data_IF_671479180754
#
_entry.id   IF_671479180754
#
_cell.length_a   1.000
_cell.length_b   1.000
_cell.length_c   1.000
_cell.angle_alpha   90.00
_cell.angle_beta   90.00
_cell.angle_gamma   90.00
#
_symmetry.space_group_name_H-M   'P 1'
#
loop_
_entity.id
_entity.type
_entity.pdbx_description
1 polymer ?
#
# COMPACT_ATOMS: atom_id res chain seq x y z
N UNK A 1 -15.02 -69.79 -11.52
CA UNK A 1 -14.86 -68.86 -12.43
C UNK A 1 -14.77 -67.71 -11.39
N UNK A 2 -13.78 -67.11 -11.20
CA UNK A 2 -13.01 -65.96 -11.21
C UNK A 2 -13.56 -64.70 -11.54
N UNK A 3 -13.80 -63.58 -10.82
CA UNK A 3 -14.50 -62.15 -11.31
C UNK A 3 -13.10 -61.32 -12.22
N UNK A 4 -13.20 -60.75 -13.26
CA UNK A 4 -12.54 -59.46 -13.59
C UNK A 4 -12.37 -57.97 -12.73
N UNK A 5 -11.42 -58.37 -12.33
CA UNK A 5 -10.74 -56.76 -11.88
C UNK A 5 -11.02 -55.86 -12.65
N UNK A 6 -12.03 -54.56 -12.71
CA UNK A 6 -12.15 -53.51 -13.67
C UNK A 6 -11.06 -52.47 -13.14
N UNK A 7 -9.94 -52.18 -14.41
CA UNK A 7 -9.56 -50.65 -14.35
C UNK A 7 -10.26 -50.01 -14.47
N UNK A 8 -9.92 -49.34 -13.19
CA UNK A 8 -10.53 -47.62 -12.84
C UNK A 8 -9.51 -46.61 -13.76
N UNK A 9 -10.22 -45.92 -14.85
CA UNK A 9 -9.68 -44.88 -15.72
C UNK A 9 -9.49 -43.76 -14.32
N UNK A 10 -8.39 -42.76 -14.69
CA UNK A 10 -8.15 -41.82 -13.85
C UNK A 10 -9.11 -40.48 -14.74
N UNK A 11 -9.32 -39.74 -13.50
CA UNK A 11 -10.07 -38.78 -13.92
C UNK A 11 -9.22 -37.61 -14.54
N UNK A 12 -9.68 -37.30 -15.64
CA UNK A 12 -9.27 -35.82 -15.97
C UNK A 12 -9.26 -34.96 -15.17
N UNK A 13 -8.45 -33.78 -14.59
CA UNK A 13 -8.43 -32.65 -13.79
C UNK A 13 -9.12 -31.57 -14.96
N UNK A 14 -9.91 -30.70 -14.83
CA UNK A 14 -10.52 -29.79 -15.17
C UNK A 14 -9.74 -28.75 -15.87
N UNK A 15 -9.59 -28.57 -17.24
CA UNK A 15 -8.74 -27.87 -18.22
C UNK A 15 -8.80 -26.19 -17.69
N UNK A 16 -10.17 -25.94 -17.09
CA UNK A 16 -10.47 -24.48 -17.22
C UNK A 16 -9.66 -23.41 -16.40
N UNK A 17 -9.12 -23.96 -15.31
CA UNK A 17 -8.14 -23.21 -14.54
C UNK A 17 -6.55 -22.37 -15.23
N UNK A 18 -6.18 -23.11 -16.04
CA UNK A 18 -4.98 -23.29 -16.90
C UNK A 18 -4.92 -22.05 -17.87
N UNK A 19 -6.31 -22.16 -18.18
CA UNK A 19 -6.64 -20.30 -19.35
C UNK A 19 -6.38 -19.08 -18.75
N UNK A 20 -6.85 -18.95 -17.37
CA UNK A 20 -6.73 -17.91 -16.66
C UNK A 20 -5.20 -17.38 -16.25
N UNK A 21 -4.56 -18.76 -15.83
CA UNK A 21 -3.20 -18.16 -15.54
C UNK A 21 -2.39 -17.98 -16.66
N UNK A 22 -2.63 -18.39 -17.85
CA UNK A 22 -2.53 -17.95 -19.08
C UNK A 22 -2.50 -16.64 -19.64
N UNK A 23 -3.54 -16.18 -19.58
CA UNK A 23 -4.07 -14.88 -20.29
C UNK A 23 -3.37 -14.09 -18.72
N UNK A 24 -3.46 -14.45 -17.41
CA UNK A 24 -2.40 -13.07 -16.43
C UNK A 24 -0.75 -13.11 -17.14
N UNK A 25 -0.72 -14.23 -17.40
CA UNK A 25 0.93 -14.27 -17.74
C UNK A 25 0.55 -13.68 -19.33
N UNK A 26 0.24 -14.28 -20.66
CA UNK A 26 0.40 -13.26 -21.38
C UNK A 26 -0.18 -11.79 -21.52
N UNK A 27 -0.70 -11.26 -20.18
CA UNK A 27 -0.70 -9.46 -19.85
C UNK A 27 0.36 -9.37 -19.34
N UNK A 28 1.09 -10.17 -18.68
CA UNK A 28 2.13 -9.87 -17.90
C UNK A 28 3.49 -9.55 -18.68
N UNK A 29 3.33 -10.55 -19.92
CA UNK A 29 4.40 -10.83 -20.69
C UNK A 29 4.17 -9.41 -21.78
N UNK A 30 2.86 -8.77 -21.96
CA UNK A 30 2.53 -8.38 -22.96
C UNK A 30 2.94 -6.58 -22.39
N UNK A 31 2.95 -6.52 -21.31
CA UNK A 31 3.21 -5.58 -20.44
C UNK A 31 5.05 -5.22 -19.91
N UNK A 32 5.70 -6.37 -20.40
CA UNK A 32 6.96 -6.40 -20.11
C UNK A 32 7.73 -6.55 -21.41
N UNK A 33 7.07 -6.38 -22.38
CA UNK A 33 7.71 -6.58 -24.01
C UNK A 33 7.47 -5.23 -24.40
N UNK A 34 6.08 -4.28 -23.74
CA UNK A 34 6.11 -2.83 -24.40
C UNK A 34 6.58 -2.10 -23.68
N UNK A 35 7.10 -2.85 -22.34
CA UNK A 35 8.59 -2.42 -21.81
C UNK A 35 9.53 -2.22 -22.17
N UNK A 36 9.96 -3.16 -22.71
CA UNK A 36 11.14 -3.53 -23.62
C UNK A 36 11.81 -2.80 -24.99
N UNK A 37 10.77 -2.31 -25.59
CA UNK A 37 10.95 -1.09 -26.58
C UNK A 37 11.10 0.28 -26.47
N UNK A 38 11.19 0.86 -25.22
CA UNK A 38 11.29 2.19 -24.66
C UNK A 38 12.66 2.33 -23.87
N UNK A 39 13.64 1.14 -23.42
CA UNK A 39 14.30 0.89 -22.44
C UNK A 39 15.86 0.34 -22.74
N UNK A 40 15.98 0.33 -24.29
CA UNK A 40 17.56 -0.41 -24.70
C UNK A 40 18.81 0.93 -24.20
N UNK A 41 19.28 0.88 -23.14
CA UNK A 41 20.42 1.10 -22.82
C UNK A 41 20.65 1.32 -21.31
N UNK A 42 22.15 0.39 -21.44
CA UNK A 42 22.64 0.07 -19.68
C UNK A 42 23.31 1.33 -19.06
N UNK A 43 22.14 1.26 -18.34
CA UNK A 43 22.83 2.50 -17.03
C UNK A 43 23.88 2.38 -16.41
N UNK A 44 24.58 2.19 -15.88
CA UNK A 44 25.81 2.08 -15.14
C UNK A 44 25.12 1.88 -13.36
N UNK A 45 25.02 0.68 -12.85
CA UNK A 45 25.39 0.52 -11.45
C UNK A 45 26.03 1.60 -10.68
N UNK A 46 25.70 2.97 -10.21
CA UNK A 46 25.92 3.62 -9.11
C UNK A 46 25.50 3.30 -8.01
N UNK A 47 25.89 3.10 -7.29
CA UNK A 47 25.72 2.77 -5.34
C UNK A 47 25.13 4.02 -4.68
N UNK A 48 24.38 4.86 -4.93
CA UNK A 48 23.90 5.96 -4.61
C UNK A 48 22.32 5.79 -3.88
N UNK A 49 22.59 5.49 -2.63
CA UNK A 49 20.81 5.82 -2.16
C UNK A 49 19.61 6.47 -3.20
N UNK A 50 19.13 5.90 -3.94
CA UNK A 50 17.86 6.45 -4.70
C UNK A 50 16.84 6.84 -3.88
N UNK A 51 17.06 8.13 -3.14
CA UNK A 51 15.32 8.66 -3.03
C UNK A 51 15.06 8.65 -4.31
N UNK A 52 13.39 8.24 -4.17
CA UNK A 52 12.92 8.30 -4.82
C UNK A 52 11.99 7.11 -6.21
N UNK A 53 10.94 6.73 -5.94
CA UNK A 53 10.39 6.11 -6.47
C UNK A 53 10.04 4.83 -6.12
N UNK A 54 9.82 4.62 -5.00
CA UNK A 54 9.72 2.95 -4.41
C UNK A 54 8.11 2.71 -4.24
N UNK A 55 7.21 1.36 -5.38
CA UNK A 55 6.08 1.12 -4.82
C UNK A 55 5.80 1.25 -3.55
N UNK A 56 5.10 1.94 -2.23
CA UNK A 56 5.26 1.10 -0.91
C UNK A 56 4.08 0.03 -1.06
N UNK A 57 4.09 -1.00 -0.41
CA UNK A 57 3.56 -2.13 -0.46
C UNK A 57 2.87 -2.30 0.84
N UNK A 58 3.28 -1.72 2.16
CA UNK A 58 2.48 -1.62 2.82
C UNK A 58 1.06 -1.26 3.42
N UNK A 59 0.40 -1.47 2.57
CA UNK A 59 -1.15 -1.83 1.99
C UNK A 59 -1.88 -3.24 3.33
N UNK A 60 -1.18 -4.05 3.74
CA UNK A 60 -1.88 -4.55 4.96
C UNK A 60 -1.71 -3.42 6.08
N UNK A 61 -0.57 -3.18 6.59
CA UNK A 61 -0.39 -2.55 7.83
C UNK A 61 -1.49 -1.41 8.22
N UNK A 62 -1.38 -0.31 7.04
CA UNK A 62 -2.63 0.58 6.98
C UNK A 62 -3.84 0.21 7.43
N UNK A 63 -3.97 -0.88 6.80
CA UNK A 63 -5.33 -1.56 6.17
C UNK A 63 -5.85 -2.42 8.02
N UNK A 64 -5.03 -2.78 8.79
CA UNK A 64 -5.10 -3.23 9.90
C UNK A 64 -4.91 -1.99 10.97
N UNK A 65 -4.22 -0.93 10.80
CA UNK A 65 -3.88 0.00 11.42
C UNK A 65 -5.50 0.68 11.48
N UNK A 66 -5.85 0.69 10.29
CA UNK A 66 -7.54 1.65 9.89
C UNK A 66 -8.45 0.73 10.34
N UNK A 67 -8.65 -0.47 10.65
CA UNK A 67 -9.37 -1.33 11.46
C UNK A 67 -9.23 -1.05 12.98
N UNK A 68 -8.20 -1.22 13.44
CA UNK A 68 -7.96 -1.19 15.21
C UNK A 68 -8.67 0.74 15.26
N UNK A 69 -8.17 1.27 14.47
CA UNK A 69 -8.73 2.59 14.96
C UNK A 69 -10.37 2.90 14.43
N UNK A 70 -10.62 2.49 13.77
CA UNK A 70 -12.08 2.02 13.67
C UNK A 70 -12.79 1.50 14.86
N UNK A 71 -11.91 0.57 15.19
CA UNK A 71 -12.75 -0.28 16.43
C UNK A 71 -12.74 0.37 17.99
N UNK A 72 -11.58 1.76 18.01
CA UNK A 72 -11.04 2.66 18.80
C UNK A 72 -12.47 3.47 19.05
N UNK A 73 -12.25 4.37 18.39
CA UNK A 73 -12.81 5.21 17.87
C UNK A 73 -14.22 5.32 17.26
N UNK A 74 -14.65 4.45 16.48
CA UNK A 74 -16.12 4.62 15.52
C UNK A 74 -17.39 5.16 16.37
N UNK A 75 -17.64 4.96 17.63
CA UNK A 75 -18.29 6.30 18.34
C UNK A 75 -18.36 7.52 18.27
N UNK A 76 -16.69 7.71 18.18
CA UNK A 76 -16.56 9.47 18.01
C UNK A 76 -16.32 9.96 16.22
N UNK A 77 -16.31 8.42 15.63
CA UNK A 77 -16.20 9.02 14.38
C UNK A 77 -17.33 8.46 13.15
N UNK A 78 -18.72 8.43 13.71
CA UNK A 78 -19.24 7.70 12.53
C UNK A 78 -19.51 7.54 11.49
N UNK A 79 -18.72 8.33 10.59
CA UNK A 79 -18.42 8.67 8.92
C UNK A 79 -17.62 7.77 8.90
N UNK A 80 -16.69 7.06 9.30
CA UNK A 80 -15.71 6.28 9.03
C UNK A 80 -16.28 4.96 8.83
N UNK A 81 -17.40 4.66 9.89
CA UNK A 81 -18.15 3.00 9.24
C UNK A 81 -19.16 3.79 8.27
N UNK A 82 -19.96 4.37 8.23
CA UNK A 82 -20.63 5.24 6.95
C UNK A 82 -20.01 5.13 5.68
N UNK A 83 -18.85 5.86 5.40
CA UNK A 83 -17.83 5.83 4.51
C UNK A 83 -17.06 5.07 4.04
N UNK A 84 -16.74 3.40 4.98
CA UNK A 84 -16.18 2.93 5.03
C UNK A 84 -14.63 3.14 3.67
N UNK A 85 -15.37 3.34 2.51
CA UNK A 85 -14.95 3.01 1.25
C UNK A 85 -13.81 4.29 1.28
N UNK A 86 -14.26 5.22 1.43
CA UNK A 86 -13.82 6.82 1.32
C UNK A 86 -12.58 6.43 2.71
N UNK A 87 -12.63 6.04 3.68
CA UNK A 87 -11.74 6.33 4.58
C UNK A 87 -10.56 5.23 4.32
N UNK A 88 -10.94 3.92 3.94
CA UNK A 88 -10.39 2.59 3.59
C UNK A 88 -9.07 3.08 2.31
N UNK A 89 -9.43 4.01 1.39
CA UNK A 89 -8.81 4.65 0.57
C UNK A 89 -7.39 5.91 1.15
N UNK A 90 -8.17 6.36 2.01
CA UNK A 90 -7.61 7.23 2.55
C UNK A 90 -6.41 6.85 3.59
N UNK A 91 -6.81 5.29 4.05
CA UNK A 91 -5.24 4.96 4.89
C UNK A 91 -4.43 4.23 3.95
N UNK A 92 -4.44 4.75 2.84
CA UNK A 92 -3.16 4.52 1.89
C UNK A 92 -2.71 6.29 1.40
N UNK A 93 -3.57 7.33 2.28
CA UNK A 93 -2.55 8.65 1.33
C UNK A 93 -2.57 8.37 0.29
N UNK A 94 -0.95 9.06 0.09
CA UNK A 94 -0.95 8.97 -1.61
C UNK A 94 -0.40 8.31 -2.02
N UNK A 95 -0.24 7.07 -1.81
CA UNK A 95 0.33 5.88 -2.32
C UNK A 95 -0.40 5.51 -3.33
N UNK A 96 -1.40 5.30 -3.54
CA UNK A 96 -1.83 4.77 -5.11
C UNK A 96 -1.88 5.76 -5.72
N UNK A 97 -0.93 7.29 -5.95
CA UNK A 97 -0.45 8.17 -6.88
C UNK A 97 0.60 7.11 -7.91
N UNK A 98 1.60 6.18 -6.28
CA UNK A 98 2.86 5.26 -7.60
C UNK A 98 2.00 4.27 -8.28
N UNK A 99 0.97 3.99 -8.67
CA UNK A 99 0.49 2.84 -9.10
C UNK A 99 0.05 3.43 -10.42
N UNK A 100 -0.05 4.59 -10.51
CA UNK A 100 -0.74 6.01 -12.17
C UNK A 100 0.61 4.97 -13.00
N UNK A 101 0.59 4.43 -13.85
CA UNK A 101 1.64 4.52 -14.70
C UNK A 101 3.06 3.94 -14.28
N UNK A 102 2.66 2.74 -13.17
CA UNK A 102 4.01 2.45 -12.14
C UNK A 102 5.02 2.55 -12.70
N UNK A 103 5.43 2.35 -14.42
CA UNK A 103 6.49 1.69 -15.26
C UNK A 103 7.07 2.86 -15.73
N UNK A 104 6.43 3.72 -15.73
CA UNK A 104 6.76 5.24 -16.36
C UNK A 104 6.90 6.50 -14.92
N UNK A 105 7.98 7.63 -15.54
CA UNK A 105 7.62 8.82 -15.05
C UNK A 105 6.31 9.83 -15.69
N UNK A 106 6.01 10.21 -14.56
CA UNK A 106 4.66 11.05 -14.41
C UNK A 106 4.48 11.94 -13.58
N UNK A 107 3.76 12.87 -13.96
CA UNK A 107 3.48 14.07 -12.69
C UNK A 107 2.06 13.96 -12.04
N UNK A 108 1.49 12.37 -11.90
CA UNK A 108 0.64 11.87 -10.79
C UNK A 108 1.71 11.49 -9.43
N UNK A 109 2.58 10.39 -10.41
CA UNK A 109 3.84 9.99 -9.18
C UNK A 109 4.49 11.01 -8.26
N UNK A 110 4.94 12.09 -9.20
CA UNK A 110 5.48 13.12 -8.49
C UNK A 110 4.84 13.77 -7.29
N UNK A 111 3.61 13.79 -7.77
CA UNK A 111 2.76 14.63 -6.14
C UNK A 111 2.31 13.26 -5.48
N UNK A 112 2.65 11.95 -5.63
CA UNK A 112 2.20 11.15 -4.81
C UNK A 112 3.80 11.75 -4.10
N UNK A 113 5.29 11.60 -4.57
CA UNK A 113 6.66 12.25 -3.41
C UNK A 113 6.57 13.25 -2.55
N UNK A 114 5.81 14.48 -3.44
CA UNK A 114 5.76 15.56 -3.02
C UNK A 114 4.87 15.31 -1.78
N UNK A 115 3.65 14.85 -1.69
CA UNK A 115 2.63 15.26 -0.81
C UNK A 115 2.97 14.09 0.44
N UNK A 116 4.24 13.10 0.55
CA UNK A 116 5.19 12.66 1.26
C UNK A 116 6.61 13.53 2.31
N UNK A 117 7.22 14.07 1.18
CA UNK A 117 8.11 14.62 1.82
C UNK A 117 7.63 16.08 2.53
N UNK A 118 6.52 17.16 2.06
CA UNK A 118 5.81 17.78 2.90
C UNK A 118 5.55 17.80 4.24
N UNK A 119 5.31 18.53 4.94
CA UNK A 119 4.33 18.47 6.30
C UNK A 119 3.22 18.22 6.01
N UNK A 120 2.96 17.00 7.37
CA UNK A 120 1.30 16.93 7.24
C UNK A 120 0.36 18.31 7.60
N UNK A 121 1.03 19.25 8.28
CA UNK A 121 0.01 20.23 8.94
C UNK A 121 -0.26 21.05 7.53
N UNK A 122 0.56 21.08 6.48
CA UNK A 122 0.50 21.95 5.52
C UNK A 122 -0.19 21.23 4.12
N UNK A 123 -0.36 19.79 3.90
CA UNK A 123 -1.37 19.26 3.52
C UNK A 123 -2.47 19.58 4.12
N UNK A 124 -3.10 19.40 5.33
CA UNK A 124 -4.25 19.97 6.00
C UNK A 124 -5.07 20.89 5.78
N UNK A 125 -3.89 21.91 5.65
CA UNK A 125 -4.30 23.04 6.31
C UNK A 125 -4.68 23.45 4.35
N UNK A 126 -4.25 23.26 3.40
CA UNK A 126 -4.54 22.91 2.16
C UNK A 126 -5.75 22.42 1.80
N UNK A 127 -6.18 21.41 2.58
CA UNK A 127 -6.88 20.50 2.21
C UNK A 127 -8.37 21.20 2.79
N UNK A 128 -8.65 21.74 3.74
CA UNK A 128 -9.78 22.59 4.57
C UNK A 128 -9.87 23.31 3.69
N UNK A 129 -9.35 24.32 3.27
CA UNK A 129 -10.63 25.25 1.62
C UNK A 129 -11.27 24.28 1.08
N UNK A 130 -10.47 23.20 0.46
CA UNK A 130 -11.22 22.28 -0.41
C UNK A 130 -12.41 21.86 0.49
N UNK A 131 -12.11 21.05 2.07
CA UNK A 131 -13.37 20.31 1.94
C UNK A 131 -14.05 21.24 2.55
N UNK A 132 -14.27 22.82 2.84
CA UNK A 132 -15.41 23.53 2.67
C UNK A 132 -16.01 23.72 1.45
N UNK A 133 -14.97 23.68 0.57
CA UNK A 133 -15.82 24.20 -0.84
C UNK A 133 -16.74 23.19 -1.44
N UNK A 134 -16.36 22.29 -0.84
CA UNK A 134 -16.69 20.75 -1.27
C UNK A 134 -18.29 20.06 -0.46
N UNK A 135 -18.87 21.57 0.27
CA UNK A 135 -19.84 21.30 1.28
C UNK A 135 -19.36 20.64 2.39
N UNK A 136 -18.24 20.20 3.19
CA UNK A 136 -18.36 19.82 4.56
C UNK A 136 -18.59 18.09 4.25
N UNK A 137 -18.72 17.56 3.34
CA UNK A 137 -18.94 16.29 2.89
C UNK A 137 -18.49 14.82 4.03
N UNK A 138 -19.34 14.34 5.03
CA UNK A 138 -19.02 13.23 5.71
C UNK A 138 -17.81 12.04 5.03
N UNK A 139 -18.15 11.84 3.76
CA UNK A 139 -17.21 10.82 2.91
C UNK A 139 -15.67 11.55 2.69
N UNK A 140 -15.69 12.96 2.16
CA UNK A 140 -14.52 13.79 2.20
C UNK A 140 -13.78 13.23 4.07
N UNK A 141 -14.50 13.94 5.11
CA UNK A 141 -14.36 13.97 6.23
C UNK A 141 -13.69 12.04 6.48
N UNK A 142 -14.44 11.45 6.31
CA UNK A 142 -13.50 10.10 6.10
C UNK A 142 -12.42 9.72 5.83
N UNK A 143 -11.92 10.46 4.68
CA UNK A 143 -10.57 10.23 3.90
C UNK A 143 -9.58 10.66 4.49
N UNK A 144 -9.92 12.42 5.12
CA UNK A 144 -9.18 12.72 5.63
C UNK A 144 -8.91 12.14 6.91
N UNK A 145 -9.32 11.48 7.48
CA UNK A 145 -9.31 10.61 8.87
C UNK A 145 -8.36 9.98 8.39
N UNK A 146 -8.67 9.01 7.69
CA UNK A 146 -7.95 7.56 6.78
C UNK A 146 -6.36 8.17 6.40
N UNK A 147 -6.32 9.70 5.71
CA UNK A 147 -5.18 9.76 5.20
C UNK A 147 -4.41 10.37 6.37
N UNK A 148 -4.93 10.87 7.87
CA UNK A 148 -4.26 11.08 8.97
C UNK A 148 -3.96 10.02 9.71
N UNK A 149 -4.50 9.09 9.63
CA UNK A 149 -4.35 7.36 9.91
C UNK A 149 -3.07 6.51 9.05
N UNK A 150 -2.90 7.09 7.88
CA UNK A 150 -1.63 7.23 7.03
C UNK A 150 -0.40 7.74 7.42
N UNK A 151 -1.00 8.92 7.71
CA UNK A 151 0.16 9.88 8.44
C UNK A 151 1.13 9.36 9.81
N UNK A 152 -0.49 8.95 11.12
CA UNK A 152 0.19 8.55 12.34
C UNK A 152 0.93 7.21 12.08
N UNK A 153 0.74 6.36 11.03
CA UNK A 153 1.82 4.88 11.03
C UNK A 153 3.18 4.97 10.65
N UNK A 154 2.75 6.25 9.12
CA UNK A 154 4.53 6.17 8.59
C UNK A 154 5.57 7.08 9.27
N UNK A 155 5.18 8.39 9.54
CA UNK A 155 6.10 9.15 10.44
C UNK A 155 6.19 8.56 11.75
N UNK A 156 5.58 7.63 12.64
CA UNK A 156 6.39 6.41 13.50
C UNK A 156 7.26 6.12 12.80
N UNK A 157 7.24 5.27 12.11
CA UNK A 157 7.71 3.96 11.44
C UNK A 157 9.00 3.90 10.70
N UNK A 158 8.60 4.64 9.63
CA UNK A 158 9.97 5.02 8.70
C UNK A 158 11.36 5.58 8.86
N UNK A 159 10.94 6.38 10.01
CA UNK A 159 12.55 6.30 10.72
C UNK A 159 13.36 5.47 11.31
N UNK A 160 12.77 3.75 11.86
CA UNK A 160 13.48 3.25 11.70
C UNK A 160 13.01 1.67 10.59
N UNK A 161 12.16 2.35 9.78
CA UNK A 161 12.48 1.38 8.39
C UNK A 161 13.57 1.52 8.11
N UNK A 162 13.70 2.47 7.76
CA UNK A 162 15.15 3.36 7.28
C UNK A 162 16.54 2.87 8.00
N UNK A 163 17.13 2.47 9.21
CA UNK A 163 17.53 1.89 10.11
C UNK A 163 17.70 0.38 9.92
N UNK A 164 16.61 0.07 9.68
CA UNK A 164 16.59 -1.59 9.76
C UNK A 164 16.95 -1.89 8.30
N UNK A 165 17.20 -0.89 7.09
CA UNK A 165 17.36 -1.36 6.17
C UNK A 165 19.52 -1.07 6.41
N UNK A 166 19.50 -0.37 6.94
CA UNK A 166 21.16 0.15 6.94
C UNK A 166 21.97 -1.15 7.72
N UNK A 167 20.86 -2.01 8.67
CA UNK A 167 20.89 -3.37 9.69
C UNK A 167 21.48 -4.36 8.99
N UNK A 168 20.26 -4.68 8.26
CA UNK A 168 19.50 -5.50 7.48
C UNK A 168 20.18 -6.01 6.10
N UNK A 169 20.42 -4.75 5.66
CA UNK A 169 20.94 -4.60 4.14
C UNK A 169 19.68 -4.80 3.64
N UNK A 170 18.32 -5.17 3.49
CA UNK A 170 16.82 -5.47 3.49
C UNK A 170 16.78 -4.00 2.32
N UNK A 171 15.67 -3.65 1.53
CA UNK A 171 15.24 -2.88 1.07
C UNK A 171 14.27 -1.94 1.72
N UNK A 172 13.80 -0.95 1.56
CA UNK A 172 12.72 -0.35 2.16
C UNK A 172 11.09 -0.99 2.80
N UNK A 173 10.78 -1.65 0.78
CA UNK A 173 9.27 -2.30 0.60
C UNK A 173 9.75 -3.38 1.17
N UNK A 174 10.88 -3.94 1.35
CA UNK A 174 11.12 -5.76 2.38
C UNK A 174 11.01 -5.80 3.55
N UNK A 175 11.91 -4.78 3.65
CA UNK A 175 11.70 -4.76 5.77
C UNK A 175 9.94 -4.46 5.81
N UNK A 176 8.87 -3.20 4.95
CA UNK A 176 7.66 -3.71 5.07
C UNK A 176 6.88 -4.90 5.05
N UNK A 177 6.89 -5.26 3.61
CA UNK A 177 6.77 -6.70 3.25
C UNK A 177 6.97 -8.16 4.16
N UNK A 178 8.34 -7.58 4.77
CA UNK A 178 8.17 -8.40 6.45
C UNK A 178 7.14 -7.95 7.15
N UNK A 179 7.13 -7.03 7.63
CA UNK A 179 6.30 -6.63 8.97
C UNK A 179 5.01 -7.10 8.74
N UNK A 180 4.36 -6.80 7.42
CA UNK A 180 3.19 -7.30 7.15
C UNK A 180 2.63 -8.61 7.08
N UNK A 181 4.13 -9.25 6.66
CA UNK A 181 3.80 -10.75 6.85
C UNK A 181 3.75 -11.19 8.46
N UNK A 182 4.31 -10.62 9.46
CA UNK A 182 3.74 -10.89 11.01
C UNK A 182 2.40 -10.38 11.24
N UNK A 183 2.15 -9.25 11.01
CA UNK A 183 0.89 -8.95 10.84
C UNK A 183 -0.35 -9.84 10.48
N UNK A 184 -0.12 -10.07 9.15
CA UNK A 184 -0.96 -11.04 8.90
C UNK A 184 -0.89 -12.71 9.86
N UNK A 185 0.15 -12.62 10.00
CA UNK A 185 0.07 -13.85 10.51
C UNK A 185 -0.49 -14.06 11.98
N UNK A 186 -0.35 -12.78 12.81
CA UNK A 186 -1.53 -12.07 13.98
C UNK A 186 -2.86 -12.76 13.68
N UNK A 187 -3.42 -11.87 12.76
CA UNK A 187 -4.59 -11.93 12.04
C UNK A 187 -5.18 -13.64 12.28
N UNK A 188 -4.42 -14.57 12.29
CA UNK A 188 -4.79 -16.14 11.29
C UNK A 188 -4.99 -15.98 9.73
N UNK A 189 -4.52 -15.42 9.41
CA UNK A 189 -4.17 -15.74 7.93
C UNK A 189 -3.19 -16.05 7.06
N UNK A 190 -2.90 -16.88 6.16
CA UNK A 190 -1.93 -17.07 5.21
C UNK A 190 -1.11 -16.42 4.39
N UNK A 191 -0.01 -15.57 4.73
CA UNK A 191 0.89 -14.37 4.39
C UNK A 191 0.95 -14.39 2.89
N UNK A 192 1.56 -15.72 2.39
CA UNK A 192 1.52 -15.67 0.73
C UNK A 192 0.00 -15.90 0.10
N UNK A 193 -0.97 -16.11 0.88
CA UNK A 193 -2.36 -16.25 -0.08
C UNK A 193 -3.54 -15.29 0.19
N UNK A 194 -2.80 -14.33 1.26
CA UNK A 194 -3.80 -13.13 1.69
C UNK A 194 -4.25 -12.21 0.60
N UNK A 195 -5.08 -11.87 0.50
CA UNK A 195 -5.27 -10.81 -0.33
C UNK A 195 -5.33 -8.96 0.17
N UNK A 196 -4.44 -8.34 -0.02
CA UNK A 196 -4.03 -7.44 1.07
C UNK A 196 -4.79 -6.10 0.28
N UNK A 197 -5.01 -5.61 -1.09
CA UNK A 197 -6.11 -4.88 -1.21
C UNK A 197 -7.22 -4.97 -1.54
N UNK A 198 -8.34 -5.66 -0.66
CA UNK A 198 -9.68 -5.93 -1.38
C UNK A 198 -10.50 -4.93 -0.98
N UNK A 199 -9.65 -3.98 0.38
CA UNK A 199 -10.68 -2.67 0.51
C UNK A 199 -10.61 -1.67 -0.31
N UNK A 200 -9.42 -1.37 -0.82
CA UNK A 200 -9.46 -0.47 -2.34
C UNK A 200 -10.53 -0.82 -3.05
N UNK A 201 -11.15 0.90 -2.95
CA UNK A 201 -12.57 1.04 -3.97
C UNK A 201 -11.97 1.99 -4.63
N UNK A 202 -12.50 1.88 -6.03
CA UNK A 202 -12.51 2.70 -7.15
C UNK A 202 -13.88 3.80 -7.15
N UNK A 203 -14.65 3.53 -5.90
CA UNK A 203 -16.33 3.92 -5.93
C UNK A 203 -16.40 5.43 -5.99
N UNK A 204 -17.28 5.94 -6.65
CA UNK A 204 -17.09 7.69 -6.63
C UNK A 204 -16.48 8.72 -5.56
N UNK A 205 -17.20 7.99 -4.38
CA UNK A 205 -17.15 9.46 -2.98
C UNK A 205 -15.67 8.86 -3.40
N UNK A 206 -14.92 8.03 -2.80
CA UNK A 206 -13.71 7.50 -2.37
C UNK A 206 -12.81 8.22 -3.64
N UNK A 207 -12.76 7.94 -4.82
CA UNK A 207 -11.91 8.29 -5.86
C UNK A 207 -12.29 10.16 -6.24
N UNK A 208 -13.06 10.22 -5.72
CA UNK A 208 -13.37 11.67 -6.11
C UNK A 208 -12.53 12.57 -4.87
N UNK A 209 -12.67 12.24 -3.41
CA UNK A 209 -12.26 12.60 -2.41
C UNK A 209 -10.11 12.62 -2.39
N UNK A 210 -9.81 11.61 -3.29
CA UNK A 210 -8.44 11.19 -3.86
C UNK A 210 -7.68 12.45 -4.47
N UNK A 211 -8.88 12.43 -5.44
CA UNK A 211 -8.42 13.43 -6.55
C UNK A 211 -8.73 14.70 -6.23
N UNK A 212 -9.81 15.64 -5.62
CA UNK A 212 -9.63 16.75 -4.79
C UNK A 212 -8.51 16.35 -4.03
N UNK A 213 -7.98 16.06 -3.46
CA UNK A 213 -6.94 16.15 -1.98
C UNK A 213 -5.84 15.83 -2.38
N UNK A 214 -5.52 15.17 -3.33
CA UNK A 214 -4.26 14.55 -4.02
C UNK A 214 -4.05 15.57 -5.40
N UNK A 215 -4.92 16.43 -5.64
CA UNK A 215 -4.75 17.71 -6.76
C UNK A 215 -4.42 16.64 -8.34
N UNK A 216 -4.99 15.36 -8.08
CA UNK A 216 -5.08 14.61 -9.95
C UNK A 216 -6.91 14.77 -9.94
N UNK A 217 -6.56 14.00 -11.54
CA UNK A 217 -7.85 13.91 -12.08
C UNK A 217 -8.55 12.58 -11.77
N UNK A 218 -10.37 13.14 -11.34
CA UNK A 218 -10.55 11.31 -10.65
C UNK A 218 -10.63 10.64 -11.82
N UNK A 219 -10.17 10.70 -13.16
CA UNK A 219 -9.45 9.54 -14.19
C UNK A 219 -8.47 8.93 -13.73
N UNK A 220 -7.47 9.91 -13.19
CA UNK A 220 -5.91 9.55 -12.94
C UNK A 220 -6.62 8.74 -11.45
N UNK A 221 -7.13 9.49 -10.49
CA UNK A 221 -7.47 8.86 -8.96
C UNK A 221 -7.89 7.40 -8.95
N UNK A 222 -8.90 7.50 -10.47
CA UNK A 222 -9.44 6.05 -10.92
C UNK A 222 -8.98 5.18 -10.84
N UNK A 223 -7.95 5.44 -11.92
CA UNK A 223 -7.01 4.65 -12.59
C UNK A 223 -5.91 3.99 -11.45
N UNK A 224 -5.51 4.82 -10.54
CA UNK A 224 -4.47 4.92 -9.84
C UNK A 224 -4.78 3.33 -8.52
N UNK A 225 -6.49 3.57 -7.80
CA UNK A 225 -6.68 2.71 -7.16
C UNK A 225 -7.15 1.35 -7.87
N UNK A 226 -7.07 1.67 -8.88
CA UNK A 226 -7.69 0.34 -9.68
C UNK A 226 -6.33 -0.31 -9.79
N UNK A 227 -5.43 0.58 -9.99
CA UNK A 227 -3.75 -0.45 -10.43
C UNK A 227 -3.47 -0.56 -9.10
N UNK A 228 -3.51 -0.02 -8.12
CA UNK A 228 -3.00 -0.64 -6.75
C UNK A 228 -3.61 -2.07 -6.64
N UNK A 229 -4.94 -2.04 -6.32
CA UNK A 229 -5.69 -3.46 -6.22
C UNK A 229 -4.93 -4.42 -7.45
N UNK A 230 -4.98 -3.91 -7.78
CA UNK A 230 -4.36 -5.10 -9.07
C UNK A 230 -3.22 -5.73 -8.81
N UNK A 231 -1.81 -4.68 -9.03
CA UNK A 231 -0.72 -5.08 -8.40
C UNK A 231 -0.41 -5.92 -7.28
N UNK A 232 -1.14 -4.95 -6.17
CA UNK A 232 -1.20 -6.04 -5.18
C UNK A 232 -1.37 -7.11 -5.56
N UNK A 233 -2.72 -7.96 -5.81
CA UNK A 233 -3.30 -9.12 -6.38
C UNK A 233 -2.20 -10.17 -6.87
N UNK A 234 -1.45 -9.25 -8.45
CA UNK A 234 -0.32 -9.72 -8.80
C UNK A 234 0.80 -10.36 -8.39
N UNK A 235 1.33 -9.48 -7.17
CA UNK A 235 2.34 -9.53 -6.61
C UNK A 235 1.93 -10.76 -5.11
N UNK A 236 1.00 -10.83 -5.18
CA UNK A 236 0.71 -11.53 -4.22
C UNK A 236 1.15 -13.45 -4.29
N UNK A 237 0.92 -13.54 -5.81
CA UNK A 237 1.69 -14.99 -6.35
C UNK A 237 1.92 -16.00 -5.59
N UNK A 238 0.39 -16.70 -5.25
CA UNK A 238 0.47 -17.72 -4.03
C UNK A 238 0.65 -18.98 -4.82
N UNK A 239 1.69 -19.67 -3.68
CA UNK A 239 2.23 -20.63 -4.27
C UNK A 239 3.42 -20.63 -5.21
N UNK A 240 4.25 -21.78 -5.08
CA UNK A 240 5.88 -21.82 -5.50
C UNK A 240 5.91 -21.98 -7.06
N UNK A 241 4.92 -22.47 -7.98
CA UNK A 241 5.11 -22.11 -9.03
C UNK A 241 4.71 -20.61 -10.16
N UNK A 242 4.06 -19.82 -9.26
CA UNK A 242 3.40 -18.77 -9.93
C UNK A 242 4.50 -18.11 -9.35
N UNK A 243 5.30 -17.76 -8.08
CA UNK A 243 5.95 -17.05 -7.42
C UNK A 243 7.22 -16.98 -8.66
N UNK A 244 7.39 -18.22 -8.76
CA UNK A 244 8.60 -19.15 -9.51
C UNK A 244 8.66 -18.01 -11.12
N UNK A 245 6.83 -18.04 -11.43
CA UNK A 245 7.08 -17.66 -12.68
C UNK A 245 7.39 -15.71 -12.67
N UNK A 246 6.49 -15.33 -11.78
CA UNK A 246 6.27 -13.63 -11.52
C UNK A 246 7.99 -13.70 -11.42
N UNK A 247 9.00 -14.27 -10.61
CA UNK A 247 10.48 -13.85 -10.30
C UNK A 247 11.38 -14.03 -11.51
N UNK A 248 10.94 -14.90 -12.17
CA UNK A 248 11.77 -15.34 -13.78
C UNK A 248 11.22 -14.10 -14.91
N UNK A 249 10.22 -13.70 -14.76
CA UNK A 249 10.02 -12.75 -15.61
C UNK A 249 10.13 -11.02 -15.05
N UNK A 250 10.20 -11.28 -13.87
CA UNK A 250 11.16 -9.73 -13.29
C UNK A 250 12.57 -9.89 -13.58
N UNK A 251 12.84 -11.18 -13.56
CA UNK A 251 14.82 -10.97 -14.02
C UNK A 251 14.88 -10.56 -15.40
N UNK A 252 13.89 -11.38 -16.31
CA UNK A 252 13.94 -10.85 -18.08
C UNK A 252 13.67 -9.19 -18.52
N UNK A 253 12.89 -9.07 -17.40
CA UNK A 253 12.70 -7.61 -17.77
C UNK A 253 13.34 -6.69 -17.08
N UNK A 254 14.56 -7.26 -15.77
CA UNK A 254 15.86 -6.29 -15.48
C UNK A 254 14.76 -5.77 -14.10
N UNK A 255 13.88 -6.16 -13.60
CA UNK A 255 12.82 -5.18 -12.41
C UNK A 255 13.13 -6.47 -11.78
N UNK A 256 13.67 -7.51 -11.55
CA UNK A 256 14.17 -7.90 -9.96
C UNK A 256 13.86 -7.38 -9.05
N UNK A 257 15.03 -6.72 -8.77
CA UNK A 257 15.52 -6.32 -7.47
C UNK A 257 14.94 -4.93 -6.94
N UNK A 258 13.69 -4.43 -8.04
CA UNK A 258 13.16 -3.45 -7.32
C UNK A 258 11.51 -3.56 -6.76
N UNK A 259 11.03 -5.32 -7.86
CA UNK A 259 10.11 -5.14 -7.56
C UNK A 259 9.58 -6.10 -6.72
N UNK A 260 10.41 -7.84 -6.82
CA UNK A 260 10.62 -9.07 -6.09
C UNK A 260 10.34 -8.47 -4.74
N UNK A 261 10.95 -7.91 -4.03
CA UNK A 261 10.79 -7.04 -2.50
C UNK A 261 9.82 -6.83 -1.96
N UNK A 262 8.81 -6.46 -2.87
CA UNK A 262 7.57 -6.05 -2.71
C UNK A 262 6.61 -7.39 -2.42
N UNK A 263 6.87 -8.55 -2.81
CA UNK A 263 6.07 -9.79 -1.90
C UNK A 263 6.29 -10.37 -0.89
N UNK A 264 5.20 -10.52 -0.42
CA UNK A 264 5.65 -10.97 0.78
C UNK A 264 6.23 -12.35 1.04
N UNK A 265 6.94 -12.17 2.14
CA UNK A 265 8.56 -13.22 2.29
C UNK A 265 7.51 -14.72 2.70
N UNK A 266 7.76 -15.37 1.77
CA UNK A 266 7.55 -16.81 2.04
C UNK A 266 8.08 -17.81 3.60
N UNK A 267 8.98 -17.33 3.77
CA UNK A 267 9.56 -17.73 5.00
C UNK A 267 10.19 -16.80 5.68
N UNK A 268 9.83 -16.71 7.16
CA UNK A 268 10.65 -16.14 7.95
C UNK A 268 12.22 -15.66 8.04
N UNK A 269 13.01 -14.66 8.35
CA UNK A 269 14.37 -14.90 8.50
C UNK A 269 14.62 -13.75 9.59
N UNK A 270 16.05 -14.41 10.31
CA UNK A 270 16.24 -13.78 11.14
C UNK A 270 16.79 -12.41 11.32
N UNK A 271 17.16 -11.26 10.23
CA UNK A 271 16.66 -10.21 10.03
C UNK A 271 15.61 -9.81 9.57
N UNK A 272 14.73 -10.28 8.94
CA UNK A 272 13.27 -9.88 9.50
C UNK A 272 12.44 -9.78 10.53
N UNK A 273 13.38 -10.78 11.57
CA UNK A 273 12.21 -11.59 13.12
C UNK A 273 13.10 -9.84 13.74
N UNK A 274 14.13 -9.83 13.40
CA UNK A 274 15.10 -8.70 14.07
C UNK A 274 14.22 -7.25 13.52
N UNK A 275 13.78 -6.59 12.36
CA UNK A 275 13.48 -5.69 12.03
C UNK A 275 11.73 -5.66 12.30
N UNK A 276 11.38 -6.74 12.36
CA UNK A 276 9.99 -7.20 12.93
C UNK A 276 9.69 -6.86 14.18
N UNK A 277 10.32 -7.10 15.53
CA UNK A 277 10.68 -6.68 16.58
C UNK A 277 10.91 -5.56 16.96
N UNK A 278 11.65 -4.56 16.03
CA UNK A 278 11.77 -2.70 16.33
C UNK A 278 10.69 -2.30 15.69
N UNK A 279 9.83 -2.71 14.63
CA UNK A 279 8.71 -2.04 14.32
C UNK A 279 7.16 -2.23 15.40
N UNK A 280 7.31 -3.44 15.79
CA UNK A 280 6.10 -3.56 16.25
C UNK A 280 5.71 -2.90 17.51
N UNK A 281 6.41 -2.11 18.35
CA UNK A 281 5.80 -1.49 19.45
C UNK A 281 6.07 0.21 18.95
N UNK A 282 6.49 0.37 17.50
CA UNK A 282 5.82 1.96 16.81
C UNK A 282 4.82 1.74 16.12
N UNK A 283 4.23 0.61 15.44
CA UNK A 283 2.81 0.55 15.21
C UNK A 283 1.97 0.71 16.27
N UNK A 284 2.27 -0.04 17.62
CA UNK A 284 1.45 0.29 18.55
C UNK A 284 1.47 2.05 19.09
N UNK A 285 2.51 2.40 18.87
CA UNK A 285 2.91 3.98 19.40
C UNK A 285 1.87 4.24 18.44
N UNK A 286 1.91 4.33 17.56
CA UNK A 286 0.96 5.03 15.45
C UNK A 286 0.20 5.05 16.03
N UNK A 287 -1.16 3.75 16.89
CA UNK A 287 -1.96 3.79 17.70
C UNK A 287 -2.83 4.83 18.46
N UNK A 288 -1.56 5.25 19.57
CA UNK A 288 -1.94 6.06 20.17
C UNK A 288 -1.67 7.87 19.69
N UNK A 289 -0.54 7.49 18.85
CA UNK A 289 -0.82 9.33 18.17
C UNK A 289 -2.31 9.47 17.52
N UNK A 290 -2.81 8.69 16.59
CA UNK A 290 -3.67 8.58 16.09
C UNK A 290 -4.75 9.18 16.57
N UNK A 291 -4.95 8.26 18.21
CA UNK A 291 -6.17 8.90 19.09
C UNK A 291 -5.90 9.99 19.02
N UNK A 292 -4.80 10.62 19.50
CA UNK A 292 -4.81 11.63 19.93
C UNK A 292 -4.67 13.15 18.85
N UNK A 293 -4.67 12.40 17.50
CA UNK A 293 -4.38 13.48 16.08
C UNK A 293 -6.22 13.49 16.07
N UNK A 294 -6.59 12.89 15.58
CA UNK A 294 -8.26 12.44 14.81
C UNK A 294 -9.09 13.26 14.92
N UNK A 295 -9.20 13.64 16.57
CA UNK A 295 -10.12 14.17 17.12
C UNK A 295 -9.28 16.36 16.98
N UNK A 296 -8.62 16.00 16.93
CA UNK A 296 -7.92 17.55 16.60
C UNK A 296 -7.92 18.01 15.23
N UNK A 297 -7.63 17.07 14.14
CA UNK A 297 -8.19 16.71 13.06
C UNK A 297 -9.57 17.64 12.44
N UNK A 298 -10.69 16.49 12.97
CA UNK A 298 -11.60 16.99 12.78
C UNK A 298 -12.43 18.64 13.30
N UNK A 299 -12.04 18.49 14.41
CA UNK A 299 -11.96 20.36 14.89
C UNK A 299 -10.88 21.36 14.39
N UNK A 300 -10.32 21.22 13.99
CA UNK A 300 -9.66 21.89 12.84
C UNK A 300 -10.49 21.67 11.29
N UNK A 301 -10.88 20.50 10.63
CA UNK A 301 -11.66 20.91 9.41
C UNK A 301 -12.99 21.19 9.85
N UNK A 302 -13.66 21.15 10.59
CA UNK A 302 -14.94 22.20 10.86
C UNK A 302 -15.03 22.72 11.29
N UNK A 303 -14.08 23.97 12.51
CA UNK A 303 -13.86 24.93 13.12
C UNK A 303 -12.45 26.12 13.06
N UNK A 304 -12.06 25.05 12.51
CA UNK A 304 -10.57 25.82 11.82
C UNK A 304 -9.62 26.00 12.66
N UNK A 305 -9.68 25.55 14.70
CA UNK A 305 -8.50 25.36 15.64
C UNK A 305 -7.39 24.98 14.87
N UNK A 306 -5.94 25.06 15.89
CA UNK A 306 -5.09 24.92 15.85
C UNK A 306 -4.88 23.50 15.07
N UNK A 307 -3.84 22.82 14.42
CA UNK A 307 -3.61 21.68 14.26
C UNK A 307 -2.38 21.58 15.31
N UNK A 308 -2.73 20.13 15.92
CA UNK A 308 -1.48 19.80 17.00
C UNK A 308 -0.01 19.68 16.31
N UNK A 309 1.25 19.64 17.02
CA UNK A 309 2.52 20.06 16.39
C UNK A 309 2.77 19.02 16.05
N UNK A 310 2.43 17.74 16.42
CA UNK A 310 2.76 16.53 15.69
C UNK A 310 2.39 16.23 14.12
N UNK A 311 1.47 17.47 13.75
CA UNK A 311 1.63 17.52 12.05
C UNK A 311 2.39 17.99 11.63
N UNK A 312 3.36 18.61 12.32
CA UNK A 312 4.53 19.39 11.73
C UNK A 312 5.29 18.49 11.23
N UNK A 313 5.87 17.02 11.37
CA UNK A 313 6.37 16.20 10.78
C UNK A 313 5.71 15.67 9.30
N UNK A 314 6.57 15.51 8.34
CA UNK A 314 6.66 15.04 7.25
C UNK A 314 5.83 12.88 7.48
N UNK A 315 5.51 12.77 6.21
CA UNK A 315 5.25 11.15 6.79
C UNK A 315 6.59 10.34 6.59
N UNK A 316 7.84 11.07 6.41
CA UNK A 316 9.39 9.92 6.66
C UNK A 316 9.58 9.97 7.62
N UNK A 317 9.56 10.80 8.91
CA UNK A 317 9.88 10.88 9.81
C UNK A 317 9.04 11.89 11.00
N UNK A 318 8.92 11.34 12.18
CA UNK A 318 8.86 12.27 12.91
C UNK A 318 10.47 13.04 13.56
N UNK A 319 10.57 14.42 13.33
CA UNK A 319 11.21 15.17 14.09
C UNK A 319 11.76 14.53 15.15
N UNK A 320 12.92 14.12 15.50
CA UNK A 320 13.65 13.90 16.73
C UNK A 320 13.83 15.36 17.29
N UNK A 321 12.32 15.99 18.43
CA UNK A 321 12.79 17.19 18.48
C UNK A 321 13.69 16.93 19.96
#
# INVERSE_FOLDING_TARGET
MRPKKGFAHPSAAPISENFSEFFIFYKFFTIAVDFCEDFCAPMPYNRKVHKGNEIMPATYAHRKFGREIAALSGEQFPEIAAHEKAFALGLHGPDPLFYYKPLKKNDVKKKGDLLHEERAADFFTAARPVYLARGSRAADRAYLLGFACHFCLDSVCHGEVARQMELTGMTHVGVEAAFERILLKEDGHDPVKARLATHISAEKDAVSALAAYCGVTEREARKAAKAMRFYSDLLRAPGAFRRGMLRLGLRIAGKYDSIAPMMIPAADTAAADASNAALRPLYDRAVGKAKKLLPNLREFLERGTALDEAFMSNFESEKQI
#
